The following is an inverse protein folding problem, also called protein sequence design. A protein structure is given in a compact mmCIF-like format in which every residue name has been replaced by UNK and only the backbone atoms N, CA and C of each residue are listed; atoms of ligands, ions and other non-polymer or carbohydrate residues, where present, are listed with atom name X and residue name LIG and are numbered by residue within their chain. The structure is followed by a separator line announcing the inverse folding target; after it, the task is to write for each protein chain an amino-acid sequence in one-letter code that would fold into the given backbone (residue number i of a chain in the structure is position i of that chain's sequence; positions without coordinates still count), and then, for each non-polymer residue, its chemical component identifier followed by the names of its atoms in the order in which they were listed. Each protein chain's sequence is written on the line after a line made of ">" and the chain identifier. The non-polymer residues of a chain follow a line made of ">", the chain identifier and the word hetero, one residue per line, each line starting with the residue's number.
data_IF_736492498550
#
_entry.id   IF_736492498550
#
_cell.length_a   1.000
_cell.length_b   1.000
_cell.length_c   1.000
_cell.angle_alpha   90.00
_cell.angle_beta   90.00
_cell.angle_gamma   90.00
#
_symmetry.space_group_name_H-M   'P 1'
#
loop_
_entity.id
_entity.type
_entity.pdbx_description
1 polymer ?
#
# COMPACT_ATOMS: atom_id res chain seq x y z
N UNK A 1 13.38 -19.91 -1.22
CA UNK A 1 12.69 -19.39 -0.45
C UNK A 1 14.57 -19.22 0.95
N UNK A 2 15.08 -19.31 0.26
CA UNK A 2 16.77 -19.20 1.60
C UNK A 2 16.92 -17.54 1.43
N UNK A 3 16.42 -16.81 0.01
CA UNK A 3 17.10 -15.67 0.77
C UNK A 3 16.30 -14.31 0.96
N UNK A 4 15.22 -14.93 1.62
CA UNK A 4 14.25 -13.56 1.70
C UNK A 4 14.66 -13.83 3.76
N UNK A 5 14.91 -14.91 4.23
CA UNK A 5 14.88 -14.53 5.91
C UNK A 5 16.49 -13.92 6.14
N UNK A 6 16.86 -14.23 5.26
CA UNK A 6 18.71 -13.15 4.88
C UNK A 6 18.19 -11.83 4.45
N UNK A 7 17.71 -11.58 4.18
CA UNK A 7 17.43 -10.17 3.78
C UNK A 7 16.79 -9.35 4.78
N UNK A 8 15.62 -9.99 5.57
CA UNK A 8 15.09 -9.65 6.12
C UNK A 8 15.82 -9.27 7.87
N UNK A 9 16.72 -10.29 7.93
CA UNK A 9 17.67 -10.54 8.98
C UNK A 9 18.96 -9.05 8.87
N UNK A 10 19.26 -8.79 7.56
CA UNK A 10 20.26 -7.97 7.43
C UNK A 10 20.37 -6.60 7.32
N UNK A 11 18.41 -5.97 6.95
CA UNK A 11 18.28 -4.93 6.74
C UNK A 11 17.71 -4.42 8.53
N UNK A 12 18.19 -5.29 9.17
CA UNK A 12 17.85 -4.74 10.53
C UNK A 12 18.84 -3.87 11.34
N UNK A 13 19.29 -2.69 10.58
CA UNK A 13 20.52 -1.59 11.27
C UNK A 13 20.16 -0.89 11.56
N UNK A 14 18.50 0.15 11.45
CA UNK A 14 17.93 0.69 12.28
C UNK A 14 16.39 0.64 12.63
N UNK A 15 16.43 -0.69 12.93
CA UNK A 15 15.13 -1.17 13.38
C UNK A 15 14.78 -0.86 14.93
N UNK A 16 13.94 -0.93 15.75
CA UNK A 16 13.80 -0.46 16.73
C UNK A 16 13.83 -1.81 17.07
N UNK A 17 14.03 -2.52 18.40
CA UNK A 17 13.87 -3.29 19.32
C UNK A 17 12.40 -4.03 19.05
N UNK A 18 12.43 -5.64 19.21
CA UNK A 18 11.05 -5.82 19.31
C UNK A 18 10.60 -5.78 20.15
N UNK A 19 10.85 -5.42 21.36
CA UNK A 19 10.09 -4.67 22.64
C UNK A 19 10.31 -3.44 22.57
N UNK A 20 10.91 -2.39 21.66
CA UNK A 20 10.82 -0.76 21.67
C UNK A 20 9.00 -1.04 20.49
N UNK A 21 9.15 -1.66 19.97
CA UNK A 21 7.61 -2.13 18.88
C UNK A 21 6.66 -2.50 19.55
N UNK A 22 6.59 -3.52 20.53
CA UNK A 22 5.87 -3.76 21.53
C UNK A 22 5.33 -2.57 22.30
N UNK A 23 6.23 -1.66 22.61
CA UNK A 23 6.20 -0.64 23.52
C UNK A 23 5.29 0.55 23.05
N UNK A 24 5.26 0.68 21.93
CA UNK A 24 5.08 1.83 20.52
C UNK A 24 3.30 0.69 20.86
N UNK A 25 3.20 -0.48 20.18
CA UNK A 25 1.91 -1.13 20.22
C UNK A 25 0.70 -0.71 21.71
N UNK A 26 1.51 -1.21 22.85
CA UNK A 26 0.61 -1.31 23.92
C UNK A 26 0.70 0.62 24.10
N UNK A 27 1.06 1.30 23.87
CA UNK A 27 1.33 2.67 24.00
C UNK A 27 -0.08 3.29 23.15
N UNK A 28 0.04 2.58 21.67
CA UNK A 28 -1.35 3.17 20.99
C UNK A 28 -2.62 2.45 21.12
N UNK A 29 -2.37 0.94 21.97
CA UNK A 29 -3.82 0.34 22.11
C UNK A 29 -4.52 1.69 23.17
N UNK A 30 -3.56 1.53 23.83
CA UNK A 30 -3.99 2.40 25.39
C UNK A 30 -4.41 3.80 25.46
N UNK A 31 -3.78 4.56 24.47
CA UNK A 31 -3.76 5.46 24.12
C UNK A 31 -2.57 6.90 24.98
N UNK A 32 -2.91 7.12 26.42
CA UNK A 32 -2.40 8.05 27.38
C UNK A 32 -2.19 6.73 28.72
N UNK A 33 -0.82 6.31 28.72
CA UNK A 33 -0.39 4.93 29.34
C UNK A 33 0.58 5.59 30.75
N UNK A 34 0.73 5.01 31.92
CA UNK A 34 1.85 5.15 32.62
C UNK A 34 2.50 4.14 32.95
N UNK A 35 3.89 4.45 33.17
CA UNK A 35 5.24 3.73 32.82
C UNK A 35 4.73 1.93 33.70
N UNK A 36 4.12 1.91 34.96
CA UNK A 36 3.90 0.85 35.36
C UNK A 36 3.01 0.11 34.97
N UNK A 37 1.76 0.93 34.30
CA UNK A 37 0.98 -0.09 33.16
C UNK A 37 1.99 -0.89 32.13
N UNK A 38 2.67 0.02 31.30
CA UNK A 38 3.48 -0.32 29.99
C UNK A 38 4.02 -1.90 30.72
N UNK A 39 5.05 -1.54 32.24
CA UNK A 39 5.29 -2.93 32.68
C UNK A 39 4.43 -3.92 32.31
N UNK A 40 3.56 -3.88 33.36
CA UNK A 40 2.34 -5.27 32.74
C UNK A 40 1.84 -5.45 31.68
N UNK A 41 1.93 -4.80 31.06
CA UNK A 41 1.32 -5.25 29.49
C UNK A 41 2.64 -5.71 28.73
N UNK A 42 3.77 -5.66 28.81
CA UNK A 42 4.76 -6.28 28.18
C UNK A 42 4.81 -7.53 28.15
N UNK A 43 4.98 -8.90 26.99
CA UNK A 43 5.11 -9.90 26.81
C UNK A 43 6.02 -10.29 28.09
N UNK A 44 7.50 -9.89 28.37
CA UNK A 44 8.40 -10.00 29.05
C UNK A 44 8.55 -8.94 30.07
N UNK A 45 8.50 -9.61 31.10
CA UNK A 45 8.85 -8.43 32.79
C UNK A 45 9.91 -8.67 32.37
N UNK A 46 10.63 -6.70 32.37
CA UNK A 46 11.45 -5.67 32.79
C UNK A 46 11.78 -5.17 33.79
N UNK A 47 13.00 -4.70 33.97
CA UNK A 47 12.99 -3.81 34.79
C UNK A 47 12.69 -2.11 34.50
N UNK A 48 11.96 -1.20 35.78
CA UNK A 48 11.61 0.05 35.67
C UNK A 48 13.02 0.52 34.76
N UNK A 49 13.81 0.46 35.62
CA UNK A 49 15.17 1.40 34.57
C UNK A 49 15.62 1.19 33.35
N UNK A 50 15.31 -0.16 32.92
CA UNK A 50 14.80 -1.03 31.83
C UNK A 50 13.98 0.21 30.32
N UNK A 51 12.99 -0.28 31.30
CA UNK A 51 11.66 0.50 30.65
C UNK A 51 12.17 1.76 30.28
N UNK A 52 12.26 2.63 31.35
CA UNK A 52 12.82 4.11 31.42
C UNK A 52 13.86 4.26 29.90
N UNK A 53 14.89 3.77 30.29
CA UNK A 53 15.97 4.19 28.80
C UNK A 53 15.20 3.94 28.04
N UNK A 54 13.96 2.55 27.39
CA UNK A 54 13.93 2.21 25.92
C UNK A 54 12.55 3.61 26.15
N UNK A 55 11.89 3.96 26.79
CA UNK A 55 10.61 5.20 26.57
C UNK A 55 11.54 6.34 26.64
N UNK A 56 12.56 6.42 27.08
CA UNK A 56 13.48 7.80 26.65
C UNK A 56 14.01 7.90 25.37
N UNK A 57 14.52 6.79 24.64
CA UNK A 57 14.97 6.06 23.26
C UNK A 57 13.46 6.70 22.55
N UNK A 58 12.74 6.03 22.64
CA UNK A 58 11.65 6.63 21.58
C UNK A 58 10.95 7.67 21.97
N UNK A 59 11.41 8.23 22.68
CA UNK A 59 10.71 9.93 23.01
C UNK A 59 12.03 10.95 22.31
N UNK A 60 13.46 10.44 22.38
CA UNK A 60 14.24 11.32 21.85
C UNK A 60 14.34 11.05 20.09
N UNK A 61 13.38 9.74 19.83
CA UNK A 61 13.31 9.27 18.38
C UNK A 61 11.91 10.34 17.72
N UNK A 62 11.27 11.05 18.83
CA UNK A 62 10.09 11.53 18.47
C UNK A 62 8.82 10.32 18.13
N UNK A 63 8.67 9.41 18.51
CA UNK A 63 7.90 8.00 17.79
C UNK A 63 6.63 8.25 19.42
N UNK A 64 7.38 9.08 20.90
CA UNK A 64 5.91 9.30 21.78
C UNK A 64 6.13 10.30 22.07
N UNK A 65 5.23 10.98 22.97
CA UNK A 65 5.35 12.55 23.83
C UNK A 65 5.46 11.71 25.51
N UNK A 66 5.75 12.48 26.61
CA UNK A 66 5.84 12.52 27.49
C UNK A 66 4.71 13.62 28.42
N UNK A 67 3.90 13.55 28.99
CA UNK A 67 2.93 14.16 29.59
C UNK A 67 2.70 14.59 30.83
N UNK A 68 3.03 15.62 32.33
CA UNK A 68 2.79 15.22 34.02
C UNK A 68 4.38 15.19 34.36
N UNK A 69 4.46 14.51 35.05
CA UNK A 69 5.56 15.06 35.81
C UNK A 69 5.67 13.63 37.24
N UNK A 70 6.85 13.12 37.72
CA UNK A 70 6.73 12.27 38.68
C UNK A 70 5.36 10.87 38.38
N UNK A 71 4.77 10.64 39.46
CA UNK A 71 3.93 9.54 39.61
C UNK A 71 2.66 9.69 38.27
N UNK A 72 2.42 10.93 38.14
CA UNK A 72 1.59 11.43 36.88
C UNK A 72 2.03 11.75 35.54
N UNK A 73 3.11 10.65 35.42
CA UNK A 73 3.97 11.05 34.28
C UNK A 73 3.29 9.89 33.36
N UNK A 74 2.96 10.20 31.84
CA UNK A 74 2.15 9.67 31.29
C UNK A 74 2.81 9.58 29.46
N UNK A 75 2.63 8.34 28.93
CA UNK A 75 3.03 8.36 27.27
C UNK A 75 1.82 8.58 26.17
N UNK A 76 2.33 9.05 25.49
CA UNK A 76 1.36 9.01 24.20
C UNK A 76 2.16 8.41 22.54
N UNK A 77 1.12 8.31 21.73
CA UNK A 77 2.17 7.74 20.20
C UNK A 77 1.71 9.66 19.82
N UNK A 78 3.19 9.78 19.11
CA UNK A 78 3.17 10.80 18.58
C UNK A 78 2.94 10.41 17.36
N UNK A 79 1.57 10.07 16.84
CA UNK A 79 1.05 9.90 15.46
C UNK A 79 2.17 10.38 13.80
N UNK A 80 2.82 11.96 14.40
CA UNK A 80 3.07 12.48 13.05
C UNK A 80 4.48 12.09 12.41
N UNK A 81 5.23 10.61 13.63
CA UNK A 81 6.45 10.35 13.50
C UNK A 81 6.18 9.19 13.37
N UNK A 82 4.82 8.46 13.46
CA UNK A 82 4.88 7.09 13.09
C UNK A 82 4.56 6.48 11.84
N UNK A 83 4.68 7.53 10.85
CA UNK A 83 4.52 6.67 8.83
C UNK A 83 5.48 5.77 9.44
N UNK A 84 6.77 5.93 9.47
CA UNK A 84 8.19 4.73 9.17
C UNK A 84 7.99 3.64 9.63
N UNK A 85 7.77 3.70 11.14
CA UNK A 85 7.81 2.90 12.40
C UNK A 85 7.15 1.82 12.20
N UNK A 86 8.05 0.26 12.33
CA UNK A 86 7.47 -1.00 11.88
C UNK A 86 6.50 -1.22 12.60
N UNK A 87 5.34 -1.69 12.50
CA UNK A 87 4.27 -2.36 13.20
C UNK A 87 3.93 -3.27 12.29
N UNK A 88 3.35 -4.15 14.26
CA UNK A 88 2.74 -5.57 14.06
C UNK A 88 1.59 -5.88 13.45
N UNK A 89 1.18 -5.86 12.61
CA UNK A 89 -0.30 -6.19 11.86
C UNK A 89 -0.69 -7.00 12.73
N UNK A 90 -0.58 -7.95 13.27
CA UNK A 90 -1.37 -9.23 13.85
C UNK A 90 -1.61 -8.44 15.08
N UNK A 91 -0.57 -7.73 15.88
CA UNK A 91 -0.79 -7.21 17.45
C UNK A 91 -1.71 -6.15 16.90
N UNK A 92 -1.71 -4.69 16.08
CA UNK A 92 -2.60 -4.05 15.94
C UNK A 92 -4.21 -4.53 15.79
N UNK A 93 -4.23 -4.87 14.46
CA UNK A 93 -5.87 -5.62 14.19
C UNK A 93 -6.33 -6.76 15.18
N UNK A 94 -5.46 -7.21 16.05
CA UNK A 94 -5.94 -7.60 17.41
C UNK A 94 -7.33 -6.66 18.46
N UNK A 95 -6.99 -5.26 17.93
CA UNK A 95 -7.44 -4.31 19.01
C UNK A 95 -8.66 -4.25 18.02
N UNK A 96 -10.61 -4.57 18.43
CA UNK A 96 -11.15 -4.21 18.04
C UNK A 96 -11.83 -2.32 17.02
N UNK A 97 -12.10 -2.60 15.92
CA UNK A 97 -12.21 -1.12 15.39
C UNK A 97 -12.55 -0.20 16.16
N UNK A 98 -13.91 -0.54 17.06
CA UNK A 98 -14.35 0.57 17.44
C UNK A 98 -13.15 1.21 18.96
N UNK A 99 -12.16 0.43 19.65
CA UNK A 99 -11.71 0.52 20.72
C UNK A 99 -10.45 0.92 19.72
N UNK A 100 -9.85 0.94 18.18
CA UNK A 100 -8.86 1.03 17.66
C UNK A 100 -8.89 2.67 17.76
N UNK A 101 -7.21 3.49 18.31
CA UNK A 101 -6.91 4.73 18.17
C UNK A 101 -6.29 5.30 16.67
N UNK A 102 -7.02 5.73 15.68
CA UNK A 102 -6.88 6.11 14.57
C UNK A 102 -6.84 7.82 14.09
N UNK A 103 -6.02 7.80 12.96
CA UNK A 103 -6.98 9.31 12.03
C UNK A 103 -7.96 9.01 11.51
N UNK A 104 -9.07 9.27 12.54
CA UNK A 104 -10.37 8.72 11.75
C UNK A 104 -10.54 10.18 10.79
N UNK A 105 -10.37 11.37 10.65
CA UNK A 105 -10.53 11.82 9.08
C UNK A 105 -9.61 12.38 8.20
N UNK A 106 -10.06 12.12 7.02
CA UNK A 106 -9.26 12.13 6.25
C UNK A 106 -7.18 13.47 6.43
N UNK A 107 -6.22 13.12 6.15
CA UNK A 107 -5.18 14.27 6.86
C UNK A 107 -4.92 14.37 6.02
N UNK A 108 -4.95 15.78 5.65
CA UNK A 108 -4.11 16.89 4.22
C UNK A 108 -3.32 16.82 4.90
N UNK A 109 -2.30 16.91 5.56
CA UNK A 109 -0.40 16.72 6.04
C UNK A 109 0.29 16.10 5.50
N UNK A 110 -0.75 14.71 5.47
CA UNK A 110 -0.21 13.68 4.40
C UNK A 110 1.13 13.57 3.83
N UNK A 111 0.82 14.78 3.05
CA UNK A 111 1.26 14.97 1.22
C UNK A 111 3.01 15.85 1.76
N UNK A 112 2.93 16.67 2.47
CA UNK A 112 4.23 17.13 3.22
C UNK A 112 4.73 16.31 3.99
N UNK A 113 3.92 15.89 4.88
CA UNK A 113 4.77 14.19 5.84
C UNK A 113 6.00 13.27 4.79
N UNK A 114 4.98 13.15 4.00
CA UNK A 114 5.70 12.05 2.75
C UNK A 114 6.74 12.42 1.90
N UNK A 115 6.28 13.98 1.42
CA UNK A 115 7.40 14.69 0.46
C UNK A 115 8.96 14.43 1.46
N UNK A 116 8.92 15.10 2.78
CA UNK A 116 10.08 14.99 3.79
C UNK A 116 10.39 14.00 3.96
N UNK A 117 10.42 12.64 3.45
CA UNK A 117 10.85 11.17 3.84
C UNK A 117 11.12 10.38 3.01
N UNK A 118 12.33 9.94 2.88
CA UNK A 118 12.70 8.98 2.02
C UNK A 118 11.35 7.63 2.63
N UNK A 119 11.11 7.01 1.19
CA UNK A 119 9.83 5.66 2.02
C UNK A 119 10.71 4.64 1.71
N UNK A 120 11.65 4.66 1.19
CA UNK A 120 12.88 3.42 0.94
C UNK A 120 14.41 3.92 1.21
N UNK A 121 15.09 3.04 2.14
CA UNK A 121 16.45 3.39 2.66
C UNK A 121 17.62 2.86 1.61
N UNK A 122 18.79 3.14 1.83
CA UNK A 122 19.60 3.07 0.48
C UNK A 122 19.58 1.86 0.12
N UNK A 123 19.61 0.58 1.14
CA UNK A 123 19.84 -0.64 1.29
C UNK A 123 18.71 -1.54 0.36
N UNK A 124 17.89 -0.86 0.87
CA UNK A 124 16.01 -0.83 0.05
C UNK A 124 16.05 -0.86 -1.25
N UNK A 125 16.65 0.90 -1.74
CA UNK A 125 17.00 1.22 -3.03
C UNK A 125 17.22 0.72 -4.16
N UNK A 126 19.16 0.11 -3.44
CA UNK A 126 19.91 -0.83 -3.64
C UNK A 126 19.35 -1.96 -4.81
N UNK A 127 18.39 -2.88 -3.35
CA UNK A 127 18.07 -4.06 -3.85
C UNK A 127 16.86 -4.04 -4.95
N UNK A 128 15.85 -2.81 -4.54
CA UNK A 128 14.77 -2.66 -5.84
C UNK A 128 15.76 -2.36 -7.32
N UNK A 129 16.80 -1.96 -7.31
CA UNK A 129 18.15 -1.13 -8.06
C UNK A 129 17.81 -2.56 -9.20
N UNK A 130 18.70 -3.38 -8.27
CA UNK A 130 19.25 -4.83 -8.76
C UNK A 130 18.56 -5.39 -9.14
N UNK A 131 17.07 -5.77 -8.76
CA UNK A 131 16.05 -6.63 -9.66
C UNK A 131 15.29 -5.83 -10.39
N UNK A 132 14.89 -4.73 -10.72
CA UNK A 132 14.84 -3.60 -12.07
C UNK A 132 15.87 -4.38 -12.87
N UNK A 133 17.35 -3.97 -12.76
CA UNK A 133 18.34 -4.45 -13.74
C UNK A 133 18.30 -5.97 -14.15
N UNK A 134 17.89 -7.18 -13.22
CA UNK A 134 17.70 -8.12 -13.62
C UNK A 134 16.81 -8.11 -14.15
N UNK A 135 15.28 -7.85 -14.13
CA UNK A 135 14.24 -7.46 -15.25
C UNK A 135 14.91 -7.40 -16.58
N UNK A 136 15.60 -6.09 -16.59
CA UNK A 136 15.50 -5.50 -17.87
C UNK A 136 16.54 -6.34 -18.55
N UNK A 137 17.62 -6.96 -17.94
CA UNK A 137 18.26 -8.07 -18.79
C UNK A 137 18.06 -9.31 -19.09
N UNK A 138 16.64 -9.74 -18.21
CA UNK A 138 15.68 -10.97 -18.99
C UNK A 138 15.00 -10.53 -20.29
N UNK A 139 14.62 -9.33 -19.68
CA UNK A 139 13.73 -8.99 -21.37
C UNK A 139 14.40 -8.59 -22.36
N UNK A 140 15.75 -8.45 -22.89
CA UNK A 140 16.91 -8.19 -23.94
C UNK A 140 16.64 -9.30 -24.67
N UNK A 141 16.75 -10.54 -23.94
CA UNK A 141 16.94 -11.71 -24.24
C UNK A 141 15.77 -12.71 -24.99
N UNK A 142 14.39 -11.65 -24.58
CA UNK A 142 13.43 -12.23 -25.47
C UNK A 142 12.94 -11.90 -26.76
N UNK A 143 12.29 -12.60 -27.55
CA UNK A 143 11.73 -12.28 -28.67
C UNK A 143 10.65 -11.70 -28.20
N UNK A 144 9.64 -10.81 -29.37
CA UNK A 144 8.54 -9.74 -29.16
C UNK A 144 7.77 -10.98 -29.03
N UNK A 145 7.90 -12.37 -29.38
CA UNK A 145 6.47 -13.24 -28.91
C UNK A 145 6.43 -13.79 -27.60
N UNK A 146 8.04 -14.13 -27.22
CA UNK A 146 8.02 -14.68 -25.96
C UNK A 146 7.31 -13.44 -24.84
N UNK A 147 8.29 -12.29 -25.21
CA UNK A 147 7.58 -11.13 -24.49
C UNK A 147 6.06 -10.85 -24.16
N UNK A 148 5.45 -11.02 -25.46
CA UNK A 148 4.00 -11.11 -25.11
C UNK A 148 3.38 -11.89 -24.39
N UNK A 149 3.69 -13.20 -24.92
CA UNK A 149 3.22 -14.17 -24.08
C UNK A 149 3.34 -14.42 -22.29
N UNK A 150 4.58 -13.68 -21.79
CA UNK A 150 5.27 -13.44 -20.59
C UNK A 150 3.72 -12.41 -20.29
N UNK A 151 3.76 -10.97 -20.44
CA UNK A 151 3.10 -10.20 -20.57
C UNK A 151 1.63 -10.60 -20.22
N UNK A 152 0.99 -11.16 -21.47
CA UNK A 152 -0.06 -11.52 -21.21
C UNK A 152 -0.76 -12.64 -19.81
N UNK A 153 0.29 -13.69 -19.97
CA UNK A 153 0.54 -14.21 -18.51
C UNK A 153 0.54 -13.80 -16.85
N UNK A 154 0.99 -12.65 -16.86
CA UNK A 154 1.25 -11.25 -15.91
C UNK A 154 0.15 -10.50 -16.10
N UNK A 155 -0.73 -10.30 -17.30
CA UNK A 155 -1.92 -9.30 -17.20
C UNK A 155 -3.00 -10.52 -16.81
N UNK A 156 -3.49 -11.55 -17.13
CA UNK A 156 -4.43 -12.28 -16.86
C UNK A 156 -3.96 -12.53 -14.92
N UNK A 157 -2.96 -13.03 -14.57
CA UNK A 157 -2.99 -13.13 -12.54
C UNK A 157 -2.58 -11.61 -12.27
N UNK A 158 -2.78 -11.03 -12.87
CA UNK A 158 -3.03 -9.10 -12.17
C UNK A 158 -4.30 -9.39 -12.28
N UNK A 159 -4.48 -9.26 -13.11
CA UNK A 159 -6.75 -9.08 -13.02
C UNK A 159 -7.37 -9.83 -12.24
N UNK A 160 -6.87 -11.10 -12.38
CA UNK A 160 -7.52 -12.35 -11.58
C UNK A 160 -7.06 -11.41 -10.25
N UNK A 161 -6.16 -11.48 -9.25
CA UNK A 161 -5.70 -11.32 -8.16
C UNK A 161 -5.99 -9.92 -7.72
N UNK A 162 -5.94 -8.89 -8.28
CA UNK A 162 -6.77 -7.37 -8.12
C UNK A 162 -8.40 -7.55 -8.25
N UNK A 163 -8.67 -8.16 -8.59
CA UNK A 163 -9.86 -8.37 -8.51
C UNK A 163 -10.26 -9.57 -7.54
N UNK A 164 -9.74 -10.24 -7.12
CA UNK A 164 -9.70 -10.97 -5.70
C UNK A 164 -9.76 -9.83 -4.81
N UNK A 165 -8.91 -9.17 -4.57
CA UNK A 165 -8.45 -8.76 -3.16
C UNK A 165 -9.89 -7.53 -3.03
N UNK A 166 -10.93 -7.04 -3.93
CA UNK A 166 -12.33 -6.29 -4.21
C UNK A 166 -12.89 -7.26 -3.83
N UNK A 167 -12.96 -9.02 -3.66
CA UNK A 167 -14.13 -9.68 -3.27
C UNK A 167 -14.60 -10.31 -4.33
N UNK A 168 -13.93 -10.21 -5.70
CA UNK A 168 -14.34 -11.11 -7.33
C UNK A 168 -13.98 -12.86 -6.72
N UNK A 169 -14.98 -13.52 -6.98
CA UNK A 169 -14.58 -15.05 -6.85
C UNK A 169 -14.32 -16.05 -7.54
N UNK A 170 -14.06 -14.91 -9.27
CA UNK A 170 -13.61 -15.75 -9.82
C UNK A 170 -11.95 -16.68 -9.80
N UNK A 171 -11.54 -18.14 -9.56
CA UNK A 171 -10.75 -18.46 -9.75
C UNK A 171 -9.45 -18.32 -11.10
N UNK A 172 -8.16 -18.25 -10.87
CA UNK A 172 -7.33 -18.09 -11.86
C UNK A 172 -7.62 -19.14 -13.31
N UNK A 173 -8.14 -20.14 -13.66
CA UNK A 173 -8.45 -20.78 -14.58
C UNK A 173 -9.45 -20.37 -15.58
N UNK A 174 -10.59 -20.08 -14.68
CA UNK A 174 -11.89 -19.22 -14.90
C UNK A 174 -11.69 -17.69 -16.00
N UNK A 175 -10.59 -17.06 -15.15
CA UNK A 175 -10.28 -15.95 -15.34
C UNK A 175 -9.17 -16.17 -16.47
N UNK A 176 -8.65 -16.78 -16.69
CA UNK A 176 -8.16 -17.39 -18.21
C UNK A 176 -8.54 -17.69 -19.36
N UNK A 177 -9.92 -18.59 -18.82
CA UNK A 177 -10.83 -18.59 -19.99
C UNK A 177 -11.53 -17.71 -20.20
N UNK A 178 -12.17 -16.91 -19.32
CA UNK A 178 -12.98 -15.64 -19.70
C UNK A 178 -11.66 -14.61 -20.45
N UNK A 179 -10.59 -14.09 -19.80
CA UNK A 179 -9.77 -13.28 -21.02
C UNK A 179 -8.91 -13.77 -22.03
N UNK A 180 -9.04 -15.23 -22.56
CA UNK A 180 -8.37 -15.26 -23.51
C UNK A 180 -9.23 -15.88 -24.37
N UNK A 181 -10.55 -16.75 -24.46
CA UNK A 181 -11.44 -16.89 -24.93
C UNK A 181 -12.60 -16.38 -24.83
N UNK A 182 -13.16 -15.47 -23.89
CA UNK A 182 -13.90 -14.67 -23.78
C UNK A 182 -15.63 -15.72 -23.34
N UNK A 183 -15.00 -16.73 -22.27
CA UNK A 183 -15.65 -17.82 -21.92
C UNK A 183 -15.92 -17.52 -20.15
N UNK A 184 -17.14 -17.27 -20.35
CA UNK A 184 -17.58 -17.09 -18.58
C UNK A 184 -17.96 -18.11 -17.99
N UNK A 185 -17.41 -18.16 -16.78
CA UNK A 185 -17.73 -19.68 -15.88
C UNK A 185 -19.46 -19.60 -15.24
N UNK A 186 -19.74 -20.03 -14.87
CA UNK A 186 -21.19 -20.08 -14.66
C UNK A 186 -21.89 -20.22 -13.16
N UNK A 187 -20.86 -19.77 -12.80
CA UNK A 187 -21.26 -20.33 -11.29
C UNK A 187 -20.62 -18.60 -10.06
N UNK A 188 -20.67 -17.41 -11.95
CA UNK A 188 -20.15 -16.26 -11.37
C UNK A 188 -21.11 -15.09 -12.05
N UNK A 189 -21.19 -13.99 -11.70
CA UNK A 189 -21.74 -12.80 -12.09
C UNK A 189 -21.10 -12.27 -13.18
N UNK A 190 -22.16 -11.83 -13.99
CA UNK A 190 -21.97 -10.85 -15.46
C UNK A 190 -20.91 -9.52 -14.45
N UNK A 191 -20.94 -8.91 -13.24
CA UNK A 191 -20.32 -7.47 -12.93
C UNK A 191 -19.21 -8.43 -12.44
N UNK A 192 -18.63 -9.57 -11.95
CA UNK A 192 -17.75 -10.19 -11.44
C UNK A 192 -16.91 -10.34 -12.79
N UNK A 193 -17.54 -10.52 -14.37
CA UNK A 193 -16.89 -10.90 -15.33
C UNK A 193 -16.21 -9.67 -15.87
N UNK A 194 -17.24 -9.01 -15.91
CA UNK A 194 -17.35 -7.37 -16.18
C UNK A 194 -16.03 -6.79 -15.63
N UNK A 195 -15.56 -7.07 -14.36
CA UNK A 195 -14.87 -6.66 -13.65
C UNK A 195 -13.06 -7.15 -14.37
N UNK A 196 -12.71 -8.06 -14.31
CA UNK A 196 -11.84 -8.75 -15.25
C UNK A 196 -11.78 -8.32 -16.61
N UNK A 197 -12.69 -8.50 -17.70
CA UNK A 197 -12.63 -8.04 -18.86
C UNK A 197 -12.27 -6.15 -18.67
N UNK A 198 -12.67 -5.31 -17.53
CA UNK A 198 -12.09 -3.92 -17.54
C UNK A 198 -10.58 -3.80 -16.94
N UNK A 199 -10.36 -5.04 -16.14
CA UNK A 199 -8.96 -4.75 -16.34
C UNK A 199 -7.66 -4.93 -16.76
N UNK A 200 -8.46 -6.22 -17.94
CA UNK A 200 -7.44 -6.32 -18.55
C UNK A 200 -7.51 -4.94 -20.00
N UNK A 201 -8.62 -4.53 -20.20
CA UNK A 201 -8.74 -3.26 -20.85
C UNK A 201 -7.86 -1.94 -20.49
N UNK A 202 -7.79 -1.77 -19.48
CA UNK A 202 -7.41 -0.65 -18.56
C UNK A 202 -5.26 -1.15 -18.57
N UNK A 203 -5.03 -2.61 -18.55
CA UNK A 203 -3.85 -2.99 -18.39
C UNK A 203 -3.00 -2.46 -19.85
N UNK A 204 -3.50 -3.32 -20.79
CA UNK A 204 -3.62 -2.79 -22.17
C UNK A 204 -3.61 -1.31 -22.44
N UNK A 205 -4.41 -0.67 -21.98
CA UNK A 205 -4.24 0.84 -22.44
C UNK A 205 -3.18 1.61 -21.79
N UNK A 206 -2.89 1.10 -20.28
CA UNK A 206 -1.88 1.35 -20.12
C UNK A 206 -0.57 0.91 -20.11
N UNK A 207 -0.37 -0.23 -20.86
CA UNK A 207 0.87 -0.51 -21.44
C UNK A 207 1.70 0.27 -22.76
N UNK A 208 0.32 0.26 -23.69
CA UNK A 208 0.30 1.14 -24.84
C UNK A 208 0.51 2.45 -25.04
N UNK A 209 0.14 3.08 -23.53
CA UNK A 209 0.17 4.26 -23.37
C UNK A 209 1.34 4.74 -22.13
N UNK A 210 2.04 3.73 -21.93
CA UNK A 210 2.83 4.08 -21.41
C UNK A 210 3.98 5.04 -20.66
N UNK A 211 4.18 6.09 -22.08
CA UNK A 211 4.75 6.93 -22.24
C UNK A 211 4.26 8.59 -21.31
N UNK A 212 2.88 8.14 -21.61
CA UNK A 212 2.33 9.28 -21.03
C UNK A 212 1.86 9.54 -19.43
N UNK A 213 3.37 8.36 -18.55
CA UNK A 213 3.19 8.51 -17.14
C UNK A 213 4.39 8.92 -16.60
N UNK A 214 5.00 9.18 -17.59
CA UNK A 214 6.22 10.49 -16.81
C UNK A 214 5.92 11.06 -15.91
N UNK A 215 4.73 12.27 -16.18
CA UNK A 215 3.96 12.87 -15.43
C UNK A 215 2.60 12.46 -15.22
N UNK A 216 2.42 12.39 -14.05
CA UNK A 216 1.01 11.99 -13.16
C UNK A 216 0.13 13.52 -13.27
N UNK A 217 -1.02 13.03 -13.42
CA UNK A 217 -2.26 14.13 -13.82
C UNK A 217 -3.56 13.61 -13.17
N UNK A 218 -4.47 13.98 -12.88
CA UNK A 218 -5.87 13.74 -12.44
C UNK A 218 -6.98 13.20 -13.63
N UNK A 219 -6.69 13.87 -14.55
CA UNK A 219 -7.13 13.18 -16.09
C UNK A 219 -6.37 11.90 -16.42
N UNK A 220 -5.26 11.58 -16.07
CA UNK A 220 -4.90 10.14 -16.71
C UNK A 220 -5.62 9.04 -15.12
N UNK A 221 -5.61 9.66 -14.36
CA UNK A 221 -6.19 8.92 -12.92
C UNK A 221 -7.47 8.35 -13.80
N UNK A 222 -8.27 9.78 -14.22
CA UNK A 222 -9.81 9.45 -14.33
C UNK A 222 -9.63 8.52 -15.52
N UNK A 223 -9.43 8.54 -16.53
CA UNK A 223 -8.81 7.58 -17.87
C UNK A 223 -8.51 6.30 -17.24
N UNK A 224 -7.55 5.66 -16.53
CA UNK A 224 -7.85 4.59 -16.15
C UNK A 224 -9.01 4.15 -15.11
N UNK A 225 -9.43 4.81 -14.29
CA UNK A 225 -10.78 4.88 -13.44
C UNK A 225 -11.84 4.05 -14.57
N UNK A 226 -11.91 5.29 -15.83
CA UNK A 226 -13.36 4.62 -16.88
C UNK A 226 -13.55 3.73 -17.05
N UNK A 227 -12.04 2.74 -17.58
CA UNK A 227 -11.63 1.85 -18.01
C UNK A 227 -12.23 0.43 -17.26
N UNK A 228 -11.06 0.59 -15.83
CA UNK A 228 -11.42 0.03 -14.79
C UNK A 228 -13.24 -0.18 -14.39
N UNK A 229 -14.04 0.63 -14.36
CA UNK A 229 -15.25 0.74 -14.07
C UNK A 229 -16.32 0.09 -15.29
N UNK A 230 -16.13 0.38 -16.60
CA UNK A 230 -16.81 0.47 -17.87
C UNK A 230 -17.92 -0.45 -17.43
N UNK A 231 -19.10 0.09 -17.95
CA UNK A 231 -20.63 -0.84 -18.69
C UNK A 231 -20.40 -1.12 -16.63
N UNK A 232 -20.31 -0.76 -15.67
CA UNK A 232 -20.33 -1.07 -13.94
C UNK A 232 -21.59 -0.34 -13.56
N UNK A 233 -22.32 0.83 -14.34
CA UNK A 233 -23.17 1.49 -13.05
C UNK A 233 -22.87 2.56 -12.65
N UNK A 234 -21.15 2.26 -12.65
CA UNK A 234 -20.20 3.64 -11.61
C UNK A 234 -19.93 4.96 -12.43
N UNK A 235 -20.36 6.26 -11.69
CA UNK A 235 -19.57 7.21 -12.46
C UNK A 235 -18.38 7.50 -12.77
N UNK A 236 -18.06 8.22 -13.95
CA UNK A 236 -16.42 8.36 -14.09
C UNK A 236 -15.91 9.36 -13.44
N UNK A 237 -16.65 10.21 -13.00
CA UNK A 237 -16.62 11.21 -12.17
C UNK A 237 -16.33 11.09 -11.01
N UNK A 238 -15.71 12.22 -9.98
CA UNK A 238 -14.61 12.32 -8.75
C UNK A 238 -16.26 12.04 -8.01
N UNK A 239 -16.52 11.49 -7.29
CA UNK A 239 -17.57 11.15 -6.56
C UNK A 239 -18.11 12.97 -5.73
N UNK A 240 -19.74 12.83 -5.14
CA UNK A 240 -20.35 13.58 -4.75
C UNK A 240 -20.73 13.09 -3.56
N UNK A 241 -20.70 12.05 -3.12
CA UNK A 241 -21.26 11.33 -2.27
C UNK A 241 -20.26 10.83 -0.74
N UNK A 242 -20.21 10.89 0.12
CA UNK A 242 -19.25 9.96 1.33
C UNK A 242 -19.73 8.85 1.15
N UNK A 243 -18.58 8.32 1.27
CA UNK A 243 -18.03 6.66 0.81
C UNK A 243 -17.41 6.32 2.61
N UNK A 244 -17.63 5.20 3.01
CA UNK A 244 -16.93 4.28 4.14
C UNK A 244 -16.68 2.98 3.90
N UNK A 245 -15.48 2.79 5.05
CA UNK A 245 -14.51 1.78 4.42
C UNK A 245 -14.37 0.66 5.35
N UNK A 246 -15.14 -0.75 4.95
CA UNK A 246 -15.12 -1.91 5.46
C UNK A 246 -13.91 -2.19 6.06
N UNK A 247 -14.11 -2.16 7.49
CA UNK A 247 -12.76 -2.68 8.69
C UNK A 247 -11.98 -1.17 9.34
N UNK A 248 -12.77 -0.23 9.40
CA UNK A 248 -12.48 0.82 10.15
C UNK A 248 -12.98 2.07 9.92
N UNK A 249 -12.55 2.76 11.04
CA UNK A 249 -13.56 4.15 11.14
C UNK A 249 -12.68 5.39 10.69
N UNK A 250 -11.91 4.93 9.73
CA UNK A 250 -11.46 6.05 8.60
C UNK A 250 -12.68 6.88 7.52
N UNK A 251 -11.92 8.16 7.72
CA UNK A 251 -13.91 8.75 6.53
C UNK A 251 -12.75 9.56 5.86
N UNK A 252 -12.99 8.76 4.11
CA UNK A 252 -12.19 9.76 3.07
C UNK A 252 -12.66 11.29 3.36
N UNK A 253 -12.05 12.42 2.19
CA UNK A 253 -12.35 13.79 1.94
C UNK A 253 -13.69 13.25 1.74
N UNK A 254 -14.49 14.79 2.35
CA UNK A 254 -16.32 14.88 2.65
C UNK A 254 -16.88 15.22 1.29
N UNK A 255 -16.33 15.83 0.36
CA UNK A 255 -16.92 16.61 -0.67
C UNK A 255 -15.84 16.98 -1.81
N UNK A 256 -16.46 16.72 -3.35
CA UNK A 256 -15.77 16.70 -4.20
C UNK A 256 -14.61 18.01 -4.43
N UNK A 257 -14.46 19.18 -3.59
CA UNK A 257 -13.46 20.05 -3.71
C UNK A 257 -12.26 19.26 -2.79
N UNK A 258 -12.45 18.77 -1.40
CA UNK A 258 -11.26 17.96 -0.66
C UNK A 258 -10.50 17.05 -1.79
N UNK A 259 -11.32 16.40 -2.22
CA UNK A 259 -10.89 15.49 -3.26
C UNK A 259 -9.99 15.87 -4.54
N UNK A 260 -10.49 16.92 -5.44
CA UNK A 260 -9.77 17.57 -6.48
C UNK A 260 -8.56 18.22 -5.87
N UNK A 261 -8.20 18.88 -4.39
CA UNK A 261 -7.46 19.01 -4.03
C UNK A 261 -5.98 18.10 -3.34
N UNK A 262 -6.79 16.89 -2.74
CA UNK A 262 -6.04 15.66 -2.39
C UNK A 262 -5.63 15.33 -3.78
N UNK A 263 -6.12 15.01 -5.35
CA UNK A 263 -5.47 14.61 -6.07
C UNK A 263 -4.45 15.32 -6.81
N UNK A 264 -5.03 16.85 -6.50
CA UNK A 264 -3.68 17.81 -7.12
C UNK A 264 -2.81 17.45 -6.07
N UNK A 265 -2.48 17.62 -4.90
CA UNK A 265 -1.50 17.28 -4.19
C UNK A 265 -0.63 15.91 -4.12
N UNK A 266 -1.93 15.02 -4.54
CA UNK A 266 -1.10 13.46 -4.80
C UNK A 266 -0.19 13.71 -6.13
N UNK A 267 -0.71 14.44 -7.02
CA UNK A 267 0.25 14.50 -8.37
C UNK A 267 0.71 15.71 -8.44
N UNK A 268 0.99 16.58 -7.31
CA UNK A 268 2.17 17.41 -7.03
C UNK A 268 3.33 16.78 -6.87
N UNK A 269 3.38 15.89 -5.59
CA UNK A 269 4.13 15.18 -4.55
C UNK A 269 5.00 13.87 -5.47
N UNK A 270 3.89 13.47 -6.35
CA UNK A 270 4.51 12.00 -7.30
C UNK A 270 5.70 12.68 -8.39
N UNK A 271 5.14 13.88 -9.30
CA UNK A 271 5.59 14.60 -9.89
C UNK A 271 7.11 15.40 -9.37
N UNK A 272 7.14 15.54 -8.17
CA UNK A 272 8.23 16.20 -7.17
C UNK A 272 9.52 14.80 -7.27
N UNK A 273 8.79 13.69 -6.65
CA UNK A 273 9.99 12.83 -6.26
C UNK A 273 10.69 12.50 -7.77
N UNK A 274 12.23 11.78 -7.06
CA UNK A 274 13.00 11.45 -8.58
C UNK A 274 12.99 10.12 -8.91
N UNK A 275 12.59 9.13 -7.51
CA UNK A 275 12.63 7.77 -8.07
C UNK A 275 11.57 7.00 -8.17
N UNK A 276 11.55 6.21 -9.39
CA UNK A 276 10.26 6.11 -9.55
C UNK A 276 9.30 5.10 -8.83
N UNK A 277 10.41 4.04 -7.69
CA UNK A 277 10.05 3.01 -6.58
C UNK A 277 8.97 3.85 -5.85
N UNK A 278 9.25 4.98 -5.38
CA UNK A 278 8.50 5.71 -4.98
C UNK A 278 7.49 6.20 -5.47
N UNK A 279 7.51 6.97 -6.72
CA UNK A 279 6.17 7.47 -6.77
C UNK A 279 5.53 6.50 -7.45
N UNK A 280 5.55 5.35 -7.45
CA UNK A 280 4.74 4.37 -7.66
C UNK A 280 3.72 3.85 -6.36
N UNK A 281 4.71 3.82 -5.21
CA UNK A 281 4.30 3.34 -3.91
C UNK A 281 3.18 4.06 -3.38
N UNK A 282 3.57 5.28 -3.76
CA UNK A 282 3.06 7.01 -2.75
C UNK A 282 2.04 6.60 -3.89
N UNK A 283 1.53 6.51 -5.10
CA UNK A 283 0.63 6.52 -6.03
C UNK A 283 -0.03 5.54 -5.52
N UNK A 284 0.09 4.12 -5.27
CA UNK A 284 -0.70 3.53 -5.15
C UNK A 284 -1.43 3.53 -3.58
N UNK A 285 -0.81 4.10 -2.63
CA UNK A 285 -1.33 4.06 -1.32
C UNK A 285 -2.21 5.49 -1.28
N UNK A 286 -1.69 6.31 -1.57
CA UNK A 286 -2.45 7.95 -1.37
C UNK A 286 -3.96 7.25 -2.20
N UNK A 287 -3.75 7.17 -3.74
CA UNK A 287 -5.48 6.75 -4.74
C UNK A 287 -5.97 6.19 -3.29
N UNK A 288 -4.96 5.08 -2.60
CA UNK A 288 -6.28 4.10 -1.96
C UNK A 288 -7.04 4.86 -1.20
N UNK A 289 -5.79 5.80 -0.30
CA UNK A 289 -6.73 6.74 0.58
C UNK A 289 -7.44 7.68 0.42
N UNK A 290 -7.22 8.76 -0.49
CA UNK A 290 -8.11 9.45 -1.16
C UNK A 290 -9.52 9.13 -1.06
N UNK A 291 -9.54 7.92 -1.99
CA UNK A 291 -11.19 7.74 -2.24
C UNK A 291 -12.12 8.29 -3.22
N UNK A 292 -11.49 8.72 -3.55
CA UNK A 292 -11.99 10.41 -4.98
C UNK A 292 -12.99 9.65 -5.77
N UNK A 293 -13.39 8.22 -6.21
CA UNK A 293 -14.37 7.93 -6.69
C UNK A 293 -15.31 6.97 -6.04
N UNK A 294 -16.84 6.60 -6.55
CA UNK A 294 -17.53 5.92 -5.96
C UNK A 294 -17.30 4.62 -5.66
N UNK A 295 -16.66 3.77 -6.76
CA UNK A 295 -15.75 2.31 -5.99
C UNK A 295 -14.76 2.59 -7.67
N UNK A 296 -13.96 0.96 -7.56
CA UNK A 296 -12.70 1.01 -8.10
C UNK A 296 -11.44 1.52 -7.84
N UNK A 297 -11.47 2.41 -6.87
CA UNK A 297 -10.30 3.21 -6.41
C UNK A 297 -9.01 2.49 -6.51
N UNK A 298 -8.98 0.90 -5.29
CA UNK A 298 -7.60 0.53 -5.14
C UNK A 298 -7.48 -0.01 -6.58
N UNK A 299 -8.18 -0.80 -7.57
CA UNK A 299 -8.11 -1.45 -8.71
C UNK A 299 -7.28 -0.04 -9.34
N UNK A 300 -7.94 1.28 -9.81
CA UNK A 300 -6.94 2.34 -10.27
C UNK A 300 -5.74 2.51 -9.53
N UNK A 301 -5.80 2.34 -8.29
CA UNK A 301 -4.78 2.95 -7.99
C UNK A 301 -3.03 2.09 -8.56
N UNK A 302 -3.93 0.47 -8.18
CA UNK A 302 -2.95 -0.36 -8.70
C UNK A 302 -2.37 -0.25 -9.89
N UNK A 303 -2.92 0.18 -11.05
CA UNK A 303 -2.99 0.14 -12.67
C UNK A 303 -1.80 1.74 -12.55
N UNK A 304 -2.68 2.91 -12.08
CA UNK A 304 -1.99 3.75 -11.85
C UNK A 304 -0.09 3.57 -11.26
N UNK A 305 -0.31 2.71 -10.68
CA UNK A 305 0.78 2.43 -9.93
C UNK A 305 1.93 1.72 -10.81
N UNK A 306 1.16 0.70 -11.66
CA UNK A 306 1.88 -0.35 -12.62
C UNK A 306 2.26 0.63 -13.81
N UNK A 307 1.18 1.64 -14.52
CA UNK A 307 1.57 2.18 -15.60
C UNK A 307 2.86 3.27 -15.15
N UNK A 308 3.15 3.42 -13.88
CA UNK A 308 4.56 4.20 -13.65
C UNK A 308 5.93 3.11 -13.79
N UNK A 309 5.43 2.15 -13.24
CA UNK A 309 6.72 0.94 -13.23
C UNK A 309 7.07 0.74 -14.79
N UNK A 310 5.92 0.56 -15.98
CA UNK A 310 6.19 0.33 -17.06
C UNK A 310 6.64 1.72 -18.17
N UNK A 311 6.65 2.84 -17.47
CA UNK A 311 6.78 3.86 -18.04
C UNK A 311 8.56 4.07 -18.10
N UNK A 312 8.66 3.29 -16.38
CA UNK A 312 10.19 3.34 -16.32
C UNK A 312 11.29 2.12 -16.78
N UNK A 313 10.60 1.29 -17.50
CA UNK A 313 10.85 0.00 -18.12
C UNK A 313 11.34 -0.94 -16.92
N UNK A 314 9.88 -0.68 -15.63
CA UNK A 314 10.32 -1.77 -14.55
C UNK A 314 9.35 -3.06 -14.52
N UNK A 315 9.52 -4.04 -14.15
CA UNK A 315 8.56 -5.05 -13.84
C UNK A 315 7.27 -4.44 -13.34
N UNK A 316 6.16 -4.32 -14.13
CA UNK A 316 4.66 -4.50 -13.31
C UNK A 316 4.44 -5.73 -12.44
N UNK A 317 3.39 -4.91 -11.37
CA UNK A 317 3.27 -5.98 -9.67
C UNK A 317 2.23 -6.85 -10.39
N UNK A 318 2.21 -7.99 -10.54
CA UNK A 318 1.28 -9.00 -10.72
C UNK A 318 0.13 -9.25 -8.90
N UNK A 319 0.82 -8.81 -8.10
CA UNK A 319 0.09 -9.16 -6.46
C UNK A 319 -0.27 -10.33 -6.66
N UNK A 320 0.16 -11.61 -7.35
CA UNK A 320 -0.01 -13.18 -7.21
C UNK A 320 -0.30 -13.64 -5.96
N UNK A 321 0.95 -13.41 -5.54
CA UNK A 321 1.60 -13.92 -4.12
C UNK A 321 1.50 -13.48 -2.88
N UNK A 322 0.00 -12.30 -3.29
CA UNK A 322 -0.28 -11.14 -2.11
C UNK A 322 -1.17 -12.18 -1.24
N UNK A 323 -1.46 -12.40 0.06
CA UNK A 323 -2.48 -12.81 0.97
C UNK A 323 -3.94 -11.59 0.89
N UNK A 324 -4.70 -11.69 0.15
CA UNK A 324 -5.76 -10.15 0.27
C UNK A 324 -5.97 -9.82 1.31
N UNK A 325 -6.08 -10.33 2.49
CA UNK A 325 -6.37 -10.02 3.67
C UNK A 325 -5.10 -9.40 4.65
N UNK A 326 -4.19 -9.61 4.51
CA UNK A 326 -2.35 -9.45 4.87
C UNK A 326 -2.51 -7.35 3.53
N UNK A 327 -2.63 -7.61 2.67
CA UNK A 327 -2.95 -6.85 1.56
C UNK A 327 -3.79 -5.64 2.36
N UNK A 328 -4.86 -5.97 2.65
CA UNK A 328 -5.95 -5.39 3.44
C UNK A 328 -5.93 -4.59 4.82
N UNK A 329 -5.24 -5.76 5.27
CA UNK A 329 -4.88 -5.04 6.51
C UNK A 329 -3.67 -3.56 6.42
N UNK A 330 -2.50 -4.14 5.23
CA UNK A 330 -1.43 -2.78 5.30
C UNK A 330 -2.03 -1.76 4.93
N UNK A 331 -3.23 -1.53 3.95
CA UNK A 331 -3.80 -0.34 3.15
C UNK A 331 -4.45 -0.20 4.66
N UNK A 332 -5.35 -0.63 5.09
CA UNK A 332 -5.86 0.02 6.56
C UNK A 332 -4.90 0.58 7.66
N UNK A 333 -4.17 0.44 7.96
CA UNK A 333 -2.72 0.59 8.52
C UNK A 333 -2.06 2.13 7.91
N UNK A 334 -1.99 1.91 7.08
CA UNK A 334 -1.81 3.67 5.68
C UNK A 334 -3.24 4.52 5.86
N UNK A 335 -4.42 4.04 6.22
CA UNK A 335 -5.75 4.76 6.58
C UNK A 335 -5.67 4.84 7.70
N UNK A 336 -5.61 4.59 8.41
CA UNK A 336 -5.38 4.50 10.11
C UNK A 336 -4.64 5.58 11.17
N UNK A 337 -3.09 5.42 10.87
CA UNK A 337 -2.00 5.81 11.35
C UNK A 337 -1.25 6.53 10.08
N UNK A 338 -1.51 6.83 8.80
CA UNK A 338 -0.87 7.11 7.99
C UNK A 338 0.75 6.30 8.02
N UNK A 339 0.72 4.72 8.32
CA UNK A 339 1.81 4.01 8.68
C UNK A 339 2.28 3.50 7.20
N UNK A 340 3.24 3.72 6.33
CA UNK A 340 3.81 2.97 5.14
C UNK A 340 4.54 1.74 5.70
N UNK A 341 4.84 1.65 6.31
CA UNK A 341 5.42 0.42 6.49
C UNK A 341 5.45 -1.22 6.10
N UNK A 342 4.28 -1.34 6.55
CA UNK A 342 3.46 -2.63 6.32
C UNK A 342 3.27 -2.33 4.81
N UNK A 343 2.69 -1.86 4.43
CA UNK A 343 2.69 -1.35 2.74
C UNK A 343 3.94 -2.51 2.25
N UNK A 344 4.92 -1.02 2.60
CA UNK A 344 6.23 -1.51 1.82
C UNK A 344 7.01 -2.45 2.09
N UNK A 345 6.58 -3.39 2.67
CA UNK A 345 6.91 -4.73 2.91
C UNK A 345 6.43 -5.67 1.65
N UNK A 346 4.97 -5.18 1.15
CA UNK A 346 3.99 -5.61 0.44
C UNK A 346 4.46 -5.29 -1.35
N UNK A 347 4.59 -4.23 -1.24
CA UNK A 347 5.52 -3.59 -2.11
C UNK A 347 6.60 -4.64 -2.67
N UNK A 348 7.61 -4.48 -2.07
CA UNK A 348 8.97 -5.02 -2.09
C UNK A 348 9.20 -6.53 -2.51
N UNK A 349 8.16 -7.16 -1.71
CA UNK A 349 8.06 -8.77 -1.94
C UNK A 349 7.33 -8.63 -2.92
N UNK A 350 6.51 -7.90 -3.49
CA UNK A 350 5.50 -8.26 -4.58
C UNK A 350 6.30 -8.05 -6.36
N UNK A 351 7.32 -6.60 -5.73
CA UNK A 351 8.24 -6.10 -7.19
C UNK A 351 9.09 -7.53 -7.07
N UNK A 352 9.79 -8.11 -6.16
CA UNK A 352 10.53 -8.83 -6.10
C UNK A 352 10.05 -10.41 -6.94
N UNK A 353 8.81 -11.08 -6.42
CA UNK A 353 7.90 -11.71 -6.42
C UNK A 353 8.09 -11.61 -8.71
N UNK A 354 7.60 -10.13 -9.21
CA UNK A 354 7.08 -10.40 -9.99
C UNK A 354 8.56 -10.46 -11.21
N UNK A 355 9.79 -9.92 -10.60
CA UNK A 355 10.92 -10.37 -11.63
C UNK A 355 11.92 -11.45 -11.54
N UNK A 356 11.26 -12.61 -10.48
CA UNK A 356 11.81 -13.99 -10.75
C UNK A 356 10.81 -14.85 -11.46
N UNK A 357 9.55 -13.86 -11.41
CA UNK A 357 8.51 -15.17 -12.00
C UNK A 357 8.10 -14.95 -13.43
N UNK A 358 8.36 -13.84 -13.87
CA UNK A 358 7.58 -13.41 -15.38
C UNK A 358 9.07 -13.10 -15.65
N UNK A 359 9.06 -13.24 -17.31
CA UNK A 359 9.98 -12.65 -18.28
C UNK A 359 11.13 -13.27 -18.37
#
# INVERSE_FOLDING_TARGET
>A
MIGFSYICDRITIIMETKRELEIIGIILQNGSIAISEIQKLLDVAISIPTLNRELAYLKSKGYINAEGRGPSLKYTINLKNLSTVKLDQEVYFKTEIDDRRIIEKFNMNVFSQLEEIEVFDIMELEFLNDLNKTYQNKIKDLSNNQFAKEFERLMIELSWKSAQIEGNTYDLLDTEQLLRFNISADNHTKEEAQMLLNHKSAINYTFDNRDLYDQLSISKIIDIHTLVTQEMGITKNIRKRIVRITGTKYLPPENEFLIEEALQRLCDLINGKQNFFEKTFLTILLLSYIQGFEDGNKRTARLTGNAILMNNNACPLSYRSVNPTEYKKAVLMFYELNNVSAFKAIFMNQFQFAVENYF
#
